data_IF_022634798718
#
_entry.id   IF_022634798718
#
_cell.length_a   1.000
_cell.length_b   1.000
_cell.length_c   1.000
_cell.angle_alpha   90.00
_cell.angle_beta   90.00
_cell.angle_gamma   90.00
#
_symmetry.space_group_name_H-M   'P 1'
#
loop_
_entity.id
_entity.type
_entity.pdbx_description
1 polymer ?
#
# COMPACT_ATOMS: atom_id res chain seq x y z
N UNK A 1 -4.24 -39.40 -10.26
CA UNK A 1 -3.59 -39.20 -12.13
C UNK A 1 -3.71 -39.73 -13.19
N UNK A 2 -3.88 -41.09 -12.40
CA UNK A 2 -4.49 -42.47 -13.70
C UNK A 2 -5.96 -42.50 -14.16
N UNK A 3 -6.62 -42.28 -13.34
CA UNK A 3 -7.89 -41.02 -13.95
C UNK A 3 -8.24 -40.28 -14.51
N UNK A 4 -7.79 -39.58 -13.96
CA UNK A 4 -7.57 -38.04 -15.01
C UNK A 4 -7.11 -38.46 -16.75
N UNK A 5 -5.92 -38.96 -16.36
CA UNK A 5 -5.29 -39.38 -17.75
C UNK A 5 -6.26 -40.77 -18.78
N UNK A 6 -7.11 -41.01 -18.03
CA UNK A 6 -7.95 -41.95 -18.73
C UNK A 6 -9.75 -41.13 -19.39
N UNK A 7 -9.96 -40.19 -18.15
CA UNK A 7 -10.89 -39.41 -18.38
C UNK A 7 -10.31 -38.12 -19.57
N UNK A 8 -8.82 -37.78 -20.23
CA UNK A 8 -8.19 -37.16 -20.85
C UNK A 8 -8.95 -37.82 -22.30
N UNK A 9 -8.39 -38.83 -22.30
CA UNK A 9 -8.19 -39.78 -23.26
C UNK A 9 -9.73 -39.97 -23.85
N UNK A 10 -10.56 -40.61 -23.56
CA UNK A 10 -11.88 -40.63 -23.67
C UNK A 10 -12.63 -39.44 -24.16
N UNK A 11 -12.18 -37.84 -23.47
CA UNK A 11 -12.63 -36.90 -23.85
C UNK A 11 -12.37 -35.81 -24.94
N UNK A 12 -10.87 -36.86 -25.61
CA UNK A 12 -10.33 -36.20 -26.57
C UNK A 12 -9.07 -34.54 -26.24
N UNK A 13 -9.40 -34.72 -24.73
CA UNK A 13 -8.80 -33.17 -24.10
C UNK A 13 -7.14 -33.95 -23.54
N UNK A 14 -6.32 -32.84 -24.22
CA UNK A 14 -4.76 -33.02 -23.36
C UNK A 14 -4.71 -32.77 -21.85
N UNK A 15 -3.88 -33.60 -21.20
CA UNK A 15 -3.41 -33.62 -19.93
C UNK A 15 -2.18 -32.46 -19.82
N UNK A 16 -2.53 -31.58 -18.92
CA UNK A 16 -0.88 -30.85 -18.28
C UNK A 16 -0.30 -30.84 -17.35
N UNK A 17 0.92 -30.92 -17.03
CA UNK A 17 1.33 -31.31 -16.21
C UNK A 17 2.00 -30.11 -15.13
N UNK A 18 1.50 -29.60 -14.05
CA UNK A 18 1.72 -27.72 -13.19
C UNK A 18 2.28 -29.23 -12.16
N UNK A 19 2.82 -28.73 -10.97
CA UNK A 19 3.69 -28.75 -9.54
C UNK A 19 2.74 -28.28 -8.11
N UNK A 20 1.39 -27.58 -8.53
CA UNK A 20 0.82 -26.99 -7.66
C UNK A 20 2.18 -26.35 -6.50
N UNK A 21 3.14 -25.56 -6.84
CA UNK A 21 4.15 -24.86 -6.03
C UNK A 21 3.68 -23.60 -5.31
N UNK A 22 3.87 -23.88 -3.96
CA UNK A 22 2.98 -23.09 -3.04
C UNK A 22 4.56 -22.42 -2.32
N UNK A 23 5.38 -22.60 -2.70
CA UNK A 23 7.15 -22.00 -2.17
C UNK A 23 7.86 -22.14 -3.05
N UNK A 24 9.38 -21.38 -2.69
CA UNK A 24 10.25 -21.30 -4.02
C UNK A 24 11.09 -22.32 -4.13
N UNK A 25 11.52 -22.88 -3.00
CA UNK A 25 12.69 -24.01 -2.71
C UNK A 25 12.49 -24.75 -1.55
N UNK A 26 12.32 -26.32 -1.97
CA UNK A 26 12.18 -27.22 -1.15
C UNK A 26 12.03 -26.77 0.92
N UNK A 27 13.48 -26.25 0.77
CA UNK A 27 13.79 -26.07 2.18
C UNK A 27 12.70 -25.18 2.80
N UNK A 28 11.95 -24.20 1.98
CA UNK A 28 11.17 -23.30 2.52
C UNK A 28 10.09 -23.77 3.08
N UNK A 29 9.51 -24.97 2.48
CA UNK A 29 8.79 -26.00 3.17
C UNK A 29 8.67 -25.75 4.96
N UNK A 30 9.09 -25.69 5.40
CA UNK A 30 9.23 -25.74 7.01
C UNK A 30 8.62 -23.78 7.09
N UNK A 31 8.95 -22.94 6.60
CA UNK A 31 8.16 -21.54 6.30
C UNK A 31 6.97 -21.49 5.96
N UNK A 32 6.93 -22.04 5.24
CA UNK A 32 5.61 -22.23 4.29
C UNK A 32 4.03 -22.78 6.01
N UNK A 33 4.81 -24.18 6.50
CA UNK A 33 4.14 -24.85 7.53
C UNK A 33 3.77 -23.82 8.66
N UNK A 34 4.78 -22.64 8.98
CA UNK A 34 4.28 -21.58 10.04
C UNK A 34 3.62 -21.12 9.70
N UNK A 35 3.61 -20.48 8.37
CA UNK A 35 2.26 -19.58 7.65
C UNK A 35 1.06 -20.15 7.98
N UNK A 36 1.03 -21.56 7.54
CA UNK A 36 0.19 -22.21 7.90
C UNK A 36 -0.73 -22.35 9.30
N UNK A 37 0.15 -22.54 9.86
CA UNK A 37 -0.16 -22.44 11.54
C UNK A 37 -0.64 -20.94 12.18
N UNK A 38 0.18 -20.30 11.42
CA UNK A 38 -0.23 -18.88 12.06
C UNK A 38 -1.76 -18.58 11.24
N UNK A 39 -2.03 -18.85 10.21
CA UNK A 39 -3.40 -18.39 9.52
C UNK A 39 -4.47 -19.40 10.10
N UNK A 40 -3.87 -20.93 10.87
CA UNK A 40 -5.12 -22.33 11.22
C UNK A 40 -5.02 -21.65 12.97
N UNK A 41 -4.10 -20.49 13.68
CA UNK A 41 -4.18 -20.14 14.95
C UNK A 41 -3.82 -21.25 15.89
N UNK A 42 -2.90 -22.11 15.44
CA UNK A 42 -2.42 -23.63 15.77
C UNK A 42 -0.96 -23.49 16.23
N UNK A 43 -0.45 -24.60 16.56
CA UNK A 43 0.66 -24.80 16.74
C UNK A 43 1.59 -26.20 16.04
N UNK A 44 2.68 -26.33 15.83
CA UNK A 44 3.36 -27.10 15.42
C UNK A 44 3.08 -28.40 15.56
N UNK A 45 3.03 -28.77 17.26
CA UNK A 45 3.00 -29.69 17.97
C UNK A 45 1.55 -30.54 17.82
N UNK A 46 0.09 -29.49 17.95
CA UNK A 46 -0.97 -29.49 18.03
C UNK A 46 -1.57 -30.46 16.43
N UNK A 47 -0.83 -29.59 15.25
CA UNK A 47 -0.89 -30.37 14.35
C UNK A 47 -0.38 -31.66 14.06
N UNK A 48 1.08 -31.82 14.68
CA UNK A 48 1.96 -33.06 14.59
C UNK A 48 0.86 -34.33 15.41
N UNK A 49 0.68 -33.86 16.65
CA UNK A 49 -0.62 -34.82 17.32
C UNK A 49 -1.64 -35.33 16.68
N UNK A 50 -2.43 -34.23 16.26
CA UNK A 50 -3.75 -34.44 14.99
C UNK A 50 -3.60 -35.70 14.01
N UNK A 51 -2.31 -35.37 13.31
CA UNK A 51 -1.56 -36.24 12.52
C UNK A 51 -1.46 -37.48 12.69
N UNK A 52 -0.49 -37.85 13.83
CA UNK A 52 -0.24 -38.95 14.49
C UNK A 52 -1.68 -39.58 15.12
N UNK A 53 -3.20 -39.07 15.45
CA UNK A 53 -4.21 -39.60 15.76
C UNK A 53 -4.75 -39.99 14.12
N UNK A 54 -4.62 -39.86 12.77
CA UNK A 54 -5.52 -39.89 11.73
C UNK A 54 -6.45 -38.81 11.48
N UNK A 55 -6.33 -37.42 13.13
CA UNK A 55 -7.40 -36.74 12.88
C UNK A 55 -7.37 -35.52 11.12
N UNK A 56 -7.90 -35.35 11.25
CA UNK A 56 -8.19 -33.99 9.74
C UNK A 56 -7.77 -33.13 10.03
N UNK A 57 -6.87 -32.27 9.53
CA UNK A 57 -6.05 -30.95 9.65
C UNK A 57 -6.18 -30.34 8.10
N UNK A 58 -6.65 -29.36 8.35
CA UNK A 58 -7.01 -28.37 7.00
C UNK A 58 -5.73 -28.14 6.41
N UNK A 59 -5.30 -28.51 5.27
CA UNK A 59 -4.44 -28.63 4.49
C UNK A 59 -3.18 -29.37 4.71
N UNK A 60 -3.72 -30.08 5.61
CA UNK A 60 -3.04 -31.07 6.02
C UNK A 60 -1.71 -31.51 5.24
N UNK A 61 -2.01 -32.06 3.51
CA UNK A 61 -0.67 -32.04 3.16
C UNK A 61 0.29 -31.38 3.09
N UNK A 62 0.69 -30.36 3.16
CA UNK A 62 2.02 -29.57 3.58
C UNK A 62 2.21 -29.79 4.94
N UNK A 63 1.94 -30.51 5.57
CA UNK A 63 2.68 -31.01 6.41
C UNK A 63 2.80 -32.39 6.35
N UNK A 64 2.73 -33.10 6.03
CA UNK A 64 2.76 -34.81 5.36
C UNK A 64 4.06 -34.14 4.29
N UNK A 65 4.39 -33.58 3.34
CA UNK A 65 5.08 -33.76 2.28
C UNK A 65 5.78 -32.08 2.06
N UNK A 66 7.06 -32.37 1.36
CA UNK A 66 7.50 -30.94 0.99
C UNK A 66 8.01 -30.71 0.01
N UNK A 67 7.01 -31.59 -0.77
CA UNK A 67 6.97 -31.38 -2.45
C UNK A 67 6.49 -30.04 -2.80
N UNK A 68 6.05 -29.41 -2.81
CA UNK A 68 5.32 -28.14 -2.88
C UNK A 68 6.11 -26.71 -3.83
N UNK A 69 7.69 -26.95 -3.54
CA UNK A 69 8.41 -26.07 -4.16
C UNK A 69 8.44 -26.28 -5.92
N UNK A 70 8.91 -24.75 -6.50
CA UNK A 70 9.17 -25.31 -7.89
C UNK A 70 10.21 -26.06 -8.18
N UNK A 71 9.49 -26.83 -9.20
CA UNK A 71 10.54 -28.63 -9.37
C UNK A 71 11.04 -28.19 -10.22
N UNK A 72 12.59 -29.01 -10.40
CA UNK A 72 13.00 -28.81 -11.90
C UNK A 72 12.04 -29.95 -12.93
N UNK A 73 12.99 -30.13 -13.91
CA UNK A 73 12.03 -30.99 -15.21
C UNK A 73 12.49 -32.59 -14.98
N UNK A 74 13.45 -32.48 -13.85
CA UNK A 74 13.65 -34.34 -13.77
C UNK A 74 13.25 -34.89 -12.41
N UNK A 75 12.43 -33.91 -11.50
CA UNK A 75 11.50 -33.66 -10.57
C UNK A 75 10.55 -34.25 -10.88
N UNK A 76 9.87 -33.24 -12.11
CA UNK A 76 8.35 -33.58 -12.78
C UNK A 76 8.15 -35.34 -13.10
N UNK A 77 9.29 -35.23 -14.17
CA UNK A 77 9.62 -36.55 -14.91
C UNK A 77 9.33 -37.80 -13.64
N UNK A 78 10.04 -37.61 -12.05
CA UNK A 78 10.15 -38.61 -11.09
C UNK A 78 9.13 -39.00 -10.50
N UNK A 79 8.45 -37.21 -10.41
CA UNK A 79 6.65 -37.52 -9.95
C UNK A 79 5.99 -38.40 -10.83
N UNK A 80 6.47 -38.84 -11.86
CA UNK A 80 5.10 -39.61 -12.78
C UNK A 80 4.74 -39.03 -13.70
N UNK A 81 4.86 -37.75 -13.97
CA UNK A 81 4.54 -36.91 -15.36
C UNK A 81 5.31 -37.94 -16.30
N UNK A 82 4.53 -37.48 -17.53
CA UNK A 82 5.20 -37.85 -19.26
C UNK A 82 5.38 -36.98 -19.74
N UNK A 83 6.43 -37.46 -20.94
CA UNK A 83 7.26 -36.54 -21.36
C UNK A 83 5.87 -35.23 -22.43
N UNK A 84 4.62 -35.96 -23.11
CA UNK A 84 3.66 -35.39 -23.23
C UNK A 84 2.66 -34.32 -22.39
N UNK A 85 2.60 -34.70 -21.09
CA UNK A 85 2.39 -33.77 -20.50
C UNK A 85 3.07 -32.55 -19.97
N UNK A 86 4.10 -32.62 -19.76
CA UNK A 86 5.57 -31.41 -19.75
C UNK A 86 5.62 -30.92 -20.71
N UNK A 87 5.62 -31.26 -22.42
CA UNK A 87 5.29 -30.38 -23.27
C UNK A 87 4.19 -29.49 -23.24
N UNK A 88 2.71 -30.20 -23.27
CA UNK A 88 1.52 -29.29 -22.86
C UNK A 88 1.80 -28.45 -22.55
N UNK A 89 2.57 -28.15 -21.23
CA UNK A 89 2.48 -26.86 -20.77
C UNK A 89 3.49 -26.02 -21.16
N UNK A 90 4.08 -26.18 -21.93
CA UNK A 90 5.59 -25.58 -22.57
C UNK A 90 4.52 -25.10 -24.27
N UNK A 91 3.51 -26.03 -24.52
CA UNK A 91 2.84 -25.49 -25.64
C UNK A 91 1.99 -24.17 -24.93
N UNK A 92 0.94 -24.29 -23.54
CA UNK A 92 0.03 -23.70 -23.43
C UNK A 92 1.04 -21.88 -23.18
N UNK A 93 2.32 -22.28 -22.48
CA UNK A 93 2.97 -21.05 -22.04
C UNK A 93 3.08 -20.00 -23.47
N UNK A 94 4.05 -20.58 -24.64
CA UNK A 94 3.94 -20.54 -26.14
C UNK A 94 2.80 -19.79 -26.35
N UNK A 95 1.25 -20.43 -26.09
CA UNK A 95 0.30 -19.44 -26.49
C UNK A 95 0.05 -18.27 -25.33
N UNK A 96 0.18 -18.22 -24.62
CA UNK A 96 0.40 -16.79 -23.50
C UNK A 96 1.50 -15.55 -24.62
N UNK A 97 0.77 -14.78 -25.16
CA UNK A 97 1.33 -13.09 -24.94
C UNK A 97 1.40 -12.43 -23.78
N UNK A 98 2.58 -11.82 -23.76
CA UNK A 98 3.24 -10.69 -22.97
C UNK A 98 2.36 -9.44 -23.10
N UNK A 99 1.67 -9.24 -22.08
CA UNK A 99 0.63 -7.66 -21.94
C UNK A 99 1.51 -6.63 -20.89
N UNK A 100 0.92 -5.69 -21.27
CA UNK A 100 1.17 -4.45 -20.54
C UNK A 100 -0.02 -3.68 -19.95
N UNK A 101 -0.04 -3.91 -18.93
CA UNK A 101 -1.58 -3.22 -17.88
C UNK A 101 -1.06 -1.61 -17.64
N UNK A 102 0.17 -1.21 -17.89
CA UNK A 102 0.63 -0.10 -17.30
C UNK A 102 -0.02 1.25 -18.57
N UNK A 103 -0.80 2.04 -17.18
CA UNK A 103 -1.22 3.44 -18.20
C UNK A 103 -0.99 4.50 -17.05
N UNK A 104 -1.01 5.65 -18.53
CA UNK A 104 -0.77 6.78 -17.90
C UNK A 104 -2.13 6.70 -17.18
N UNK A 105 -2.32 8.08 -16.09
CA UNK A 105 -3.19 8.64 -15.51
C UNK A 105 -4.28 8.81 -15.90
N UNK A 106 -5.86 7.86 -15.75
CA UNK A 106 -7.09 8.17 -16.14
C UNK A 106 -8.30 8.84 -15.38
N UNK A 107 -7.84 9.95 -15.20
CA UNK A 107 -8.47 11.01 -14.46
C UNK A 107 -9.88 11.04 -14.76
N UNK A 108 -10.90 11.00 -14.11
CA UNK A 108 -12.38 11.09 -14.42
C UNK A 108 -12.81 11.98 -14.55
N UNK A 109 -13.59 12.74 -15.37
CA UNK A 109 -13.84 14.18 -16.30
C UNK A 109 -14.68 14.69 -15.16
N UNK A 110 -14.54 15.95 -14.38
CA UNK A 110 -14.99 16.97 -13.72
C UNK A 110 -16.29 17.91 -14.71
N UNK A 111 -17.56 17.61 -14.15
CA UNK A 111 -18.10 18.61 -15.06
C UNK A 111 -18.29 19.39 -14.65
N UNK A 112 -17.19 20.52 -15.44
CA UNK A 112 -17.68 22.29 -15.51
C UNK A 112 -18.67 22.90 -15.77
N UNK A 113 -19.22 23.92 -14.73
CA UNK A 113 -20.09 24.47 -14.70
C UNK A 113 -20.50 24.78 -16.32
N UNK A 114 -21.67 25.41 -17.19
CA UNK A 114 -21.68 26.39 -18.58
C UNK A 114 -20.70 25.75 -19.07
N UNK A 115 -20.51 24.66 -19.34
CA UNK A 115 -19.76 23.72 -20.51
C UNK A 115 -18.26 24.34 -20.67
N UNK A 116 -18.16 25.30 -19.33
CA UNK A 116 -16.44 25.39 -19.59
C UNK A 116 -15.36 24.43 -19.21
N UNK A 117 -14.54 24.43 -20.13
CA UNK A 117 -13.37 23.51 -20.15
C UNK A 117 -12.53 24.04 -18.96
N UNK A 118 -11.76 22.42 -18.27
CA UNK A 118 -11.16 22.80 -17.00
C UNK A 118 -10.40 23.81 -16.57
N UNK A 119 -9.34 24.19 -17.68
CA UNK A 119 -8.81 25.39 -17.79
C UNK A 119 -9.19 26.59 -17.49
N UNK A 120 -10.35 26.86 -18.14
CA UNK A 120 -11.13 28.20 -17.59
C UNK A 120 -11.64 28.30 -16.19
N UNK A 121 -12.53 26.96 -16.40
CA UNK A 121 -13.21 27.49 -14.80
C UNK A 121 -12.07 27.33 -13.81
N UNK A 122 -11.06 26.59 -14.03
CA UNK A 122 -10.18 26.96 -12.32
C UNK A 122 -9.85 28.31 -12.89
N UNK A 123 -9.31 28.85 -13.83
CA UNK A 123 -9.04 30.23 -13.89
C UNK A 123 -9.93 31.53 -13.18
N UNK A 124 -11.16 31.23 -13.23
CA UNK A 124 -12.20 31.57 -12.44
C UNK A 124 -12.44 31.63 -11.04
N UNK A 125 -12.07 30.27 -11.03
CA UNK A 125 -11.98 29.91 -9.30
C UNK A 125 -10.64 30.81 -8.54
N UNK A 126 -9.36 30.58 -9.33
CA UNK A 126 -8.05 31.24 -9.01
C UNK A 126 -8.71 33.05 -9.16
N UNK A 127 -9.57 33.87 -9.93
CA UNK A 127 -9.50 35.01 -9.95
C UNK A 127 -10.52 35.08 -8.77
N UNK A 128 -11.67 34.35 -8.19
CA UNK A 128 -12.43 34.87 -7.49
C UNK A 128 -11.73 34.36 -6.08
N UNK A 129 -10.86 33.24 -5.78
CA UNK A 129 -10.13 33.31 -4.43
C UNK A 129 -8.80 34.45 -4.40
N UNK A 130 -8.62 35.42 -5.34
CA UNK A 130 -7.58 36.22 -5.20
C UNK A 130 -8.31 37.12 -4.70
N UNK A 131 -9.34 37.59 -5.28
CA UNK A 131 -10.04 38.40 -4.84
C UNK A 131 -10.73 38.29 -2.97
N UNK A 132 -10.97 37.10 -3.05
CA UNK A 132 -10.96 36.67 -1.47
C UNK A 132 -9.90 37.02 -0.31
N UNK A 133 -8.81 36.64 -0.98
CA UNK A 133 -7.72 36.92 0.07
C UNK A 133 -6.67 38.02 -0.51
N UNK A 134 -7.06 38.97 -0.58
CA UNK A 134 -6.37 40.09 -1.21
C UNK A 134 -5.55 40.35 0.22
N UNK A 135 -7.10 40.96 1.04
CA UNK A 135 -6.76 41.24 2.11
C UNK A 135 -5.70 40.61 3.10
N UNK A 136 -5.57 39.84 2.93
CA UNK A 136 -4.49 38.87 3.43
C UNK A 136 -3.46 38.96 3.00
N UNK A 137 -3.12 39.16 1.89
CA UNK A 137 -2.08 38.86 0.61
C UNK A 137 -1.43 40.15 1.05
N UNK A 138 -2.03 41.28 1.20
CA UNK A 138 -2.00 42.35 1.31
C UNK A 138 -1.30 42.87 2.28
N UNK A 139 -1.76 42.42 3.84
CA UNK A 139 -1.25 41.98 4.78
C UNK A 139 0.25 41.50 5.13
N UNK A 140 0.48 40.79 4.52
CA UNK A 140 1.80 39.54 4.38
C UNK A 140 2.25 40.63 3.55
N UNK A 141 2.15 41.39 2.43
CA UNK A 141 3.37 42.03 2.11
C UNK A 141 3.60 43.19 2.46
N UNK A 142 2.94 43.89 3.27
CA UNK A 142 2.68 45.53 4.20
C UNK A 142 3.93 44.92 5.51
N UNK A 143 3.77 43.81 5.74
CA UNK A 143 4.23 43.23 7.01
C UNK A 143 5.50 42.94 6.60
N UNK A 144 6.30 42.59 5.52
CA UNK A 144 7.28 41.87 5.17
C UNK A 144 7.94 41.85 3.96
N UNK A 145 9.12 41.30 3.73
CA UNK A 145 9.75 41.36 2.70
C UNK A 145 9.15 41.33 1.09
N UNK A 146 7.80 40.45 1.34
CA UNK A 146 7.41 39.85 -0.74
C UNK A 146 6.55 40.91 -0.69
N UNK A 147 6.45 40.44 -1.72
CA UNK A 147 5.60 41.50 -2.98
C UNK A 147 4.41 41.37 -3.46
N UNK A 148 3.24 41.74 -4.17
CA UNK A 148 2.91 41.51 -4.66
C UNK A 148 3.08 40.89 -6.30
N UNK A 149 3.91 41.32 -6.59
CA UNK A 149 4.82 40.61 -7.97
C UNK A 149 5.23 39.11 -7.76
N UNK A 150 5.92 39.35 -6.46
CA UNK A 150 6.21 37.53 -5.98
C UNK A 150 5.09 36.63 -5.97
N UNK A 151 3.76 36.82 -5.48
CA UNK A 151 2.40 35.93 -5.88
C UNK A 151 2.00 35.98 -7.06
N UNK A 152 2.17 36.94 -7.84
CA UNK A 152 2.00 37.33 -9.32
C UNK A 152 2.61 36.03 -10.35
N UNK A 153 4.09 36.03 -9.94
CA UNK A 153 5.03 35.32 -10.59
C UNK A 153 5.11 33.90 -10.43
N UNK A 154 4.74 33.01 -9.04
CA UNK A 154 4.34 31.93 -8.65
C UNK A 154 3.03 31.73 -9.00
N UNK A 155 1.93 32.70 -8.80
CA UNK A 155 0.84 32.01 -10.20
C UNK A 155 1.37 31.59 -11.17
N UNK A 156 2.05 32.24 -12.17
CA UNK A 156 2.11 32.16 -13.15
C UNK A 156 3.00 30.66 -13.42
N UNK A 157 4.00 30.68 -12.98
CA UNK A 157 4.96 29.64 -12.92
C UNK A 157 3.99 28.26 -12.13
N UNK A 158 2.92 28.18 -11.26
CA UNK A 158 1.98 27.11 -10.98
C UNK A 158 1.35 26.76 -11.77
N UNK A 159 0.82 27.70 -12.52
CA UNK A 159 -0.53 27.76 -13.82
C UNK A 159 0.12 27.20 -15.24
N UNK A 160 1.05 27.69 -15.15
CA UNK A 160 2.46 26.69 -16.95
C UNK A 160 2.22 25.54 -15.97
N UNK A 161 2.98 25.17 -15.26
CA UNK A 161 2.68 24.00 -14.54
C UNK A 161 1.94 22.90 -14.69
N UNK A 162 0.39 23.51 -14.24
CA UNK A 162 -0.83 22.85 -14.54
C UNK A 162 -0.60 22.79 -15.74
N UNK A 163 -0.48 23.72 -16.58
CA UNK A 163 -1.35 23.52 -17.73
C UNK A 163 -0.23 22.34 -18.95
N UNK A 164 1.00 22.37 -18.61
CA UNK A 164 1.75 21.42 -19.45
C UNK A 164 1.78 19.91 -18.62
N UNK A 165 1.29 19.51 -17.73
CA UNK A 165 0.94 18.59 -16.46
C UNK A 165 -0.71 18.17 -16.64
N UNK A 166 -1.13 18.78 -17.45
CA UNK A 166 -2.88 18.41 -17.48
C UNK A 166 -3.64 18.22 -16.29
N UNK A 167 -3.20 18.89 -15.39
CA UNK A 167 -3.57 18.84 -13.94
C UNK A 167 -4.98 19.62 -13.61
N UNK A 168 -5.60 20.43 -14.61
CA UNK A 168 -6.38 21.08 -14.38
C UNK A 168 -7.99 20.28 -13.34
N UNK A 169 -7.85 19.28 -14.35
CA UNK A 169 -9.18 18.39 -13.77
C UNK A 169 -9.30 17.54 -12.30
N UNK A 170 -7.90 17.67 -11.84
CA UNK A 170 -7.38 16.94 -10.67
C UNK A 170 -7.64 17.67 -9.82
N UNK A 171 -6.88 18.70 -9.73
CA UNK A 171 -7.38 19.81 -8.64
C UNK A 171 -8.52 20.67 -8.93
N UNK A 172 -9.69 20.11 -10.42
CA UNK A 172 -10.98 20.54 -9.88
C UNK A 172 -12.20 19.45 -9.31
N UNK A 173 -11.29 18.66 -9.07
CA UNK A 173 -12.20 17.00 -8.52
C UNK A 173 -11.56 17.56 -6.54
N UNK A 174 -10.44 18.28 -6.48
CA UNK A 174 -10.34 18.14 -4.96
C UNK A 174 -10.98 19.52 -4.66
N UNK A 175 -10.95 20.87 -5.25
CA UNK A 175 -11.93 21.53 -5.13
C UNK A 175 -13.01 21.40 -4.78
N UNK A 176 -13.93 20.36 -5.82
CA UNK A 176 -15.10 20.19 -5.43
C UNK A 176 -15.44 19.42 -3.90
N UNK A 177 -14.57 18.34 -3.93
CA UNK A 177 -14.46 17.80 -2.31
C UNK A 177 -14.13 19.08 -1.26
N UNK A 178 -13.26 20.00 -1.60
CA UNK A 178 -13.71 20.48 -0.53
C UNK A 178 -14.56 21.71 -0.31
N UNK A 179 -15.15 22.05 -1.27
CA UNK A 179 -16.34 22.59 -1.11
C UNK A 179 -17.63 21.96 -0.90
N UNK A 180 -18.12 20.53 -0.89
CA UNK A 180 -18.83 19.68 -0.46
C UNK A 180 -19.01 19.41 0.73
N UNK A 181 -17.50 19.12 1.82
CA UNK A 181 -17.42 19.58 2.81
C UNK A 181 -17.80 20.48 3.76
N UNK A 182 -17.43 22.19 2.91
CA UNK A 182 -17.56 23.22 3.04
C UNK A 182 -19.22 23.35 2.93
N UNK A 183 -20.09 22.44 2.50
CA UNK A 183 -21.60 23.40 2.40
C UNK A 183 -21.99 21.71 3.35
N UNK A 184 -21.59 21.25 3.55
CA UNK A 184 -22.18 20.13 4.50
C UNK A 184 -21.60 20.17 6.59
N UNK A 185 -21.11 21.08 6.61
CA UNK A 185 -20.61 21.30 7.73
C UNK A 185 -19.64 20.21 8.20
N UNK A 186 -18.72 19.95 7.12
CA UNK A 186 -17.75 19.19 7.49
C UNK A 186 -16.46 19.51 7.73
N UNK A 187 -15.72 19.62 9.31
CA UNK A 187 -14.93 19.94 9.37
C UNK A 187 -13.19 19.27 8.68
N UNK A 188 -12.52 20.43 8.12
CA UNK A 188 -11.25 20.05 7.59
C UNK A 188 -9.92 20.72 7.87
N UNK A 189 -8.99 19.75 7.96
CA UNK A 189 -7.58 20.12 7.95
C UNK A 189 -7.22 21.33 7.40
N UNK A 190 -5.93 22.19 7.97
CA UNK A 190 -5.59 23.23 6.52
C UNK A 190 -4.91 22.90 5.79
N UNK A 191 -4.30 21.42 5.41
CA UNK A 191 -3.68 21.03 4.19
C UNK A 191 -2.53 19.96 5.00
N UNK A 192 -2.07 18.89 4.59
CA UNK A 192 -1.17 18.14 4.92
C UNK A 192 -0.23 17.87 3.51
N UNK A 193 0.78 17.56 4.29
CA UNK A 193 2.13 17.06 3.15
C UNK A 193 2.92 18.31 2.05
N UNK A 194 3.01 18.31 1.36
CA UNK A 194 3.49 19.18 0.46
C UNK A 194 2.60 19.91 -0.37
N UNK A 195 1.10 19.80 0.07
CA UNK A 195 0.28 20.40 -0.71
C UNK A 195 0.18 21.85 -0.48
N UNK A 196 0.81 22.42 0.80
CA UNK A 196 0.44 23.74 1.58
C UNK A 196 1.82 24.40 0.37
N UNK A 197 2.75 24.00 -0.48
CA UNK A 197 3.49 24.75 -1.02
C UNK A 197 3.08 24.85 -2.38
N UNK A 198 1.65 24.94 -2.65
CA UNK A 198 0.85 25.71 -3.75
C UNK A 198 0.29 26.83 -3.86
N UNK A 199 0.08 27.71 -4.29
CA UNK A 199 -0.22 29.01 -4.09
C UNK A 199 -2.32 28.61 -5.18
N UNK A 200 -2.27 28.22 -5.69
CA UNK A 200 -2.73 27.77 -5.94
C UNK A 200 -3.83 26.43 -5.92
N UNK A 201 -3.33 26.34 -4.67
CA UNK A 201 -4.51 25.01 -3.90
C UNK A 201 -5.10 26.52 -2.68
N UNK A 202 -4.04 27.14 -2.11
CA UNK A 202 -4.20 28.08 -1.66
C UNK A 202 -5.20 29.02 -2.28
N UNK A 203 -5.32 29.62 -3.58
CA UNK A 203 -6.41 30.20 -3.95
C UNK A 203 -7.30 29.51 -4.13
N UNK A 204 -8.09 28.07 -4.51
CA UNK A 204 -8.99 27.31 -4.62
C UNK A 204 -9.28 27.11 -2.99
N UNK A 205 -9.14 27.89 -1.72
CA UNK A 205 -9.02 27.11 -0.83
C UNK A 205 -9.21 25.46 0.04
N UNK A 206 -7.85 24.83 -0.97
CA UNK A 206 -8.13 23.40 -0.63
C UNK A 206 -6.65 23.18 0.51
N UNK A 207 -5.77 24.34 0.62
CA UNK A 207 -5.18 24.86 2.18
C UNK A 207 -5.42 26.32 2.45
N UNK A 208 -5.38 26.28 3.77
CA UNK A 208 -5.07 27.72 4.54
C UNK A 208 -3.95 28.38 4.07
N UNK A 209 -3.02 27.51 4.27
CA UNK A 209 -1.20 28.43 4.66
C UNK A 209 -1.16 28.85 3.41
N UNK A 210 -0.45 30.07 3.29
CA UNK A 210 -0.48 30.85 2.77
C UNK A 210 1.21 30.68 2.38
N UNK A 211 1.71 30.02 1.10
CA UNK A 211 2.91 29.52 0.45
C UNK A 211 3.80 30.45 0.44
N UNK A 212 3.72 31.63 0.41
CA UNK A 212 4.60 32.63 0.12
C UNK A 212 4.98 33.01 1.59
N UNK A 213 4.42 33.53 2.43
CA UNK A 213 3.87 33.87 3.56
C UNK A 213 5.26 33.10 4.45
N UNK A 214 5.25 31.80 4.37
CA UNK A 214 5.78 30.76 5.01
C UNK A 214 7.05 29.84 4.14
N UNK A 215 7.46 30.64 3.29
CA UNK A 215 8.45 30.21 2.07
C UNK A 215 8.45 28.86 1.90
N UNK A 216 7.28 27.90 1.58
CA UNK A 216 7.17 27.07 1.10
C UNK A 216 7.18 27.11 -0.59
N UNK A 217 8.03 25.89 -0.89
CA UNK A 217 8.26 25.67 -2.12
C UNK A 217 7.37 24.82 -3.00
N UNK A 218 7.07 25.46 -4.09
CA UNK A 218 6.24 24.57 -5.31
C UNK A 218 6.54 23.43 -5.79
N UNK A 219 7.89 23.25 -5.89
CA UNK A 219 8.93 22.35 -6.81
C UNK A 219 8.83 21.34 -5.54
N UNK A 220 8.17 21.20 -4.13
CA UNK A 220 8.41 19.96 -3.58
C UNK A 220 7.14 19.14 -3.56
N UNK A 221 6.09 20.06 -3.76
CA UNK A 221 4.92 19.51 -4.18
C UNK A 221 4.60 18.91 -5.21
N UNK A 222 5.30 19.84 -6.56
CA UNK A 222 4.84 19.17 -7.61
C UNK A 222 6.61 19.42 -8.55
N UNK A 223 7.43 18.33 -8.97
CA UNK A 223 8.40 18.26 -9.99
C UNK A 223 8.05 17.99 -11.14
N UNK A 224 8.08 18.45 -12.27
CA UNK A 224 7.79 17.57 -13.37
C UNK A 224 8.89 16.82 -14.17
N UNK A 225 10.52 17.22 -13.28
CA UNK A 225 11.31 15.70 -13.20
C UNK A 225 11.43 14.85 -12.57
N UNK A 226 10.03 14.62 -12.20
CA UNK A 226 9.60 13.25 -11.80
C UNK A 226 8.44 12.53 -13.00
N UNK A 227 8.41 12.66 -14.10
CA UNK A 227 7.68 12.60 -14.60
C UNK A 227 8.80 11.74 -16.16
N UNK A 228 8.37 10.50 -16.09
CA UNK A 228 8.94 9.49 -17.24
C UNK A 228 7.86 9.62 -18.55
N UNK A 229 8.41 9.52 -19.87
CA UNK A 229 7.63 8.90 -21.28
C UNK A 229 6.90 8.08 -20.61
N UNK A 230 6.32 7.35 -19.82
CA UNK A 230 5.61 6.06 -19.39
C UNK A 230 5.22 6.03 -18.22
N UNK A 231 5.28 7.12 -17.59
CA UNK A 231 4.91 7.31 -16.10
C UNK A 231 4.37 8.92 -15.48
N UNK A 232 3.38 9.83 -15.67
CA UNK A 232 3.02 11.17 -15.14
C UNK A 232 2.89 10.96 -13.87
N UNK A 233 3.91 11.18 -12.89
CA UNK A 233 3.26 11.39 -11.46
C UNK A 233 2.18 11.93 -10.94
N UNK A 234 1.06 11.81 -10.74
CA UNK A 234 0.45 12.72 -10.18
C UNK A 234 0.82 13.55 -8.65
N UNK A 235 0.34 14.58 -8.32
CA UNK A 235 0.67 15.43 -7.07
C UNK A 235 -0.23 14.59 -5.91
N UNK A 236 0.72 14.31 -4.53
CA UNK A 236 -0.03 13.43 -3.88
C UNK A 236 -0.95 14.71 -3.11
N UNK A 237 -2.27 15.18 -2.83
CA UNK A 237 -3.10 15.98 -2.28
C UNK A 237 -3.43 15.21 -0.80
N UNK A 238 -2.88 15.36 -0.22
CA UNK A 238 -4.07 14.35 1.03
C UNK A 238 -4.57 15.34 1.89
N UNK A 239 -5.78 14.93 1.65
CA UNK A 239 -7.54 15.68 2.65
C UNK A 239 -7.49 15.16 4.07
N UNK A 240 -7.80 16.19 4.72
CA UNK A 240 -7.91 15.62 6.23
C UNK A 240 -9.50 15.92 6.21
N UNK A 241 -10.41 15.04 7.00
CA UNK A 241 -11.50 15.94 7.78
C UNK A 241 -11.81 14.97 9.01
N UNK A 242 -12.95 15.26 9.87
CA UNK A 242 -13.75 15.11 10.54
C UNK A 242 -13.87 12.94 10.51
N UNK A 243 -14.32 12.25 11.71
CA UNK A 243 -13.85 11.00 10.77
C UNK A 243 -15.57 11.02 10.48
N UNK A 244 -16.55 11.16 10.75
CA UNK A 244 -17.42 10.67 9.96
C UNK A 244 -18.43 11.89 9.04
N UNK A 245 -17.30 12.99 8.50
CA UNK A 245 -17.26 13.55 7.84
C UNK A 245 -16.77 12.81 6.35
N UNK A 246 -15.43 12.23 6.92
CA UNK A 246 -15.24 10.79 5.46
C UNK A 246 -15.91 10.10 5.35
N UNK A 247 -16.90 9.36 5.72
CA UNK A 247 -18.09 8.75 5.28
C UNK A 247 -18.63 9.40 4.30
N UNK A 248 -19.26 10.93 4.61
CA UNK A 248 -20.11 11.14 3.58
C UNK A 248 -19.39 11.57 2.60
N UNK A 249 -18.50 12.28 2.77
CA UNK A 249 -17.37 12.54 1.02
C UNK A 249 -17.07 11.60 0.31
N UNK A 250 -16.71 10.10 0.94
CA UNK A 250 -16.48 9.13 0.15
C UNK A 250 -17.96 8.75 -0.87
N UNK A 251 -18.89 8.75 -0.13
CA UNK A 251 -20.90 8.63 -0.64
C UNK A 251 -20.61 9.56 -1.63
N UNK A 252 -20.51 10.91 -1.31
CA UNK A 252 -20.59 12.14 -2.98
C UNK A 252 -19.31 11.62 -3.75
N UNK A 253 -18.40 11.06 -3.93
CA UNK A 253 -17.44 11.05 -4.69
C UNK A 253 -18.17 9.53 -5.21
N UNK A 254 -18.50 8.93 -4.73
CA UNK A 254 -19.28 7.70 -5.59
C UNK A 254 -20.65 8.13 -6.43
N UNK A 255 -21.75 8.92 -5.84
CA UNK A 255 -22.44 9.49 -6.27
C UNK A 255 -21.95 10.05 -7.41
N UNK A 256 -21.32 10.85 -7.43
CA UNK A 256 -20.66 11.98 -8.57
C UNK A 256 -19.80 11.38 -9.59
N UNK A 257 -19.04 10.18 -9.10
CA UNK A 257 -18.27 9.43 -10.57
C UNK A 257 -18.62 8.35 -10.82
N UNK A 258 -19.49 7.51 -10.24
CA UNK A 258 -20.09 6.49 -10.56
C UNK A 258 -19.77 4.99 -9.01
N UNK A 259 -20.63 4.66 -9.22
CA UNK A 259 -20.44 3.90 -7.69
C UNK A 259 -19.70 2.41 -8.09
N UNK A 260 -19.22 2.27 -9.45
CA UNK A 260 -18.73 1.26 -10.04
C UNK A 260 -17.33 1.72 -10.53
N UNK A 261 -17.04 3.03 -10.27
CA UNK A 261 -15.56 3.99 -10.64
C UNK A 261 -14.62 3.65 -9.51
N UNK A 262 -15.73 3.92 -8.25
CA UNK A 262 -14.94 4.59 -7.50
C UNK A 262 -15.05 3.15 -5.96
N UNK A 263 -13.79 2.99 -5.68
CA UNK A 263 -13.95 2.32 -4.20
C UNK A 263 -12.57 2.03 -3.31
N UNK A 264 -12.65 1.84 -2.38
CA UNK A 264 -11.31 1.80 -1.67
C UNK A 264 -10.61 0.91 -1.81
N UNK A 265 -9.27 0.98 -1.52
CA UNK A 265 -8.59 -0.71 -1.87
C UNK A 265 -8.08 -1.82 -0.48
N UNK A 266 -7.51 -2.58 -1.09
CA UNK A 266 -6.89 -3.57 -0.35
C UNK A 266 -5.44 -2.91 0.42
N UNK A 267 -5.19 -3.18 1.05
CA UNK A 267 -3.56 -3.42 2.00
C UNK A 267 -3.53 -5.10 2.59
N UNK A 268 -2.01 -4.67 2.53
CA UNK A 268 -1.38 -6.38 2.91
C UNK A 268 -1.08 -6.01 3.90
N UNK A 269 -1.42 -6.48 5.51
CA UNK A 269 -0.47 -6.70 6.61
C UNK A 269 0.34 -8.00 6.14
N UNK A 270 1.80 -7.43 6.42
CA UNK A 270 2.74 -8.15 6.84
C UNK A 270 3.44 -8.66 8.08
N UNK A 271 3.99 -10.06 8.30
CA UNK A 271 4.58 -10.39 9.13
C UNK A 271 5.71 -9.58 9.45
N UNK A 272 6.03 -8.79 10.62
CA UNK A 272 7.22 -7.67 11.03
C UNK A 272 7.66 -7.29 12.42
N UNK A 273 8.64 -7.12 12.44
CA UNK A 273 9.40 -7.44 13.95
C UNK A 273 9.22 -8.16 14.32
N UNK A 274 8.38 -7.35 15.88
CA UNK A 274 8.11 -8.53 16.79
C UNK A 274 6.91 -9.35 16.98
N UNK A 275 5.68 -8.81 15.53
CA UNK A 275 5.12 -9.69 15.14
C UNK A 275 5.51 -10.86 14.56
N UNK A 276 6.45 -10.79 13.86
CA UNK A 276 6.35 -11.75 12.51
C UNK A 276 7.33 -13.61 13.83
N UNK A 277 8.28 -12.43 15.12
CA UNK A 277 9.07 -13.36 15.54
C UNK A 277 8.44 -13.96 16.63
N UNK A 278 7.17 -13.29 17.51
CA UNK A 278 6.20 -13.90 17.96
C UNK A 278 5.14 -14.85 17.32
N UNK A 279 5.23 -14.58 16.23
CA UNK A 279 4.42 -15.71 15.47
C UNK A 279 5.54 -17.24 15.05
N UNK A 280 6.14 -17.04 14.74
CA UNK A 280 7.27 -18.34 14.85
C UNK A 280 7.84 -18.79 16.19
N UNK A 281 7.85 -18.11 17.27
CA UNK A 281 7.68 -18.62 18.94
C UNK A 281 6.68 -19.39 18.67
N UNK A 282 5.59 -18.88 18.91
CA UNK A 282 4.44 -19.41 19.09
C UNK A 282 4.06 -20.54 18.15
N UNK A 283 4.13 -20.11 17.40
CA UNK A 283 3.91 -21.60 16.37
C UNK A 283 4.66 -23.14 16.68
N UNK A 284 6.00 -22.61 17.36
CA UNK A 284 7.19 -24.13 17.62
C UNK A 284 6.56 -23.96 18.62
N UNK A 285 6.56 -23.20 19.82
CA UNK A 285 5.81 -23.56 21.14
C UNK A 285 7.68 -23.73 21.88
N UNK A 286 7.99 -22.29 21.70
CA UNK A 286 9.72 -22.67 22.06
C UNK A 286 9.96 -21.76 23.34
N UNK A 287 9.07 -20.89 23.39
CA UNK A 287 9.53 -20.34 24.96
C UNK A 287 7.74 -19.86 25.67
N UNK A 288 7.72 -19.36 26.68
CA UNK A 288 6.29 -18.94 27.35
C UNK A 288 6.00 -17.66 26.87
N UNK A 289 4.29 -17.04 27.32
CA UNK A 289 4.48 -15.90 26.42
C UNK A 289 5.09 -14.87 27.36
N UNK A 290 5.08 -14.57 28.53
CA UNK A 290 6.42 -13.86 29.21
C UNK A 290 7.66 -13.73 28.41
N UNK A 291 8.49 -14.84 28.26
CA UNK A 291 9.59 -15.03 27.63
C UNK A 291 9.31 -13.87 26.18
N UNK A 292 8.83 -14.33 25.55
CA UNK A 292 8.43 -13.92 23.93
C UNK A 292 7.90 -12.14 24.32
N UNK A 293 7.48 -11.57 25.72
CA UNK A 293 7.22 -10.64 25.53
C UNK A 293 8.86 -9.58 26.12
N UNK A 294 9.16 -10.18 26.97
CA UNK A 294 10.56 -10.00 27.29
C UNK A 294 11.44 -9.67 26.40
N UNK A 295 11.71 -10.83 25.68
CA UNK A 295 12.81 -10.73 24.58
C UNK A 295 12.14 -9.53 23.43
N UNK A 296 11.05 -9.47 23.08
CA UNK A 296 10.24 -8.37 22.20
C UNK A 296 10.32 -6.97 22.13
N UNK A 297 10.58 -6.65 23.65
CA UNK A 297 10.66 -5.33 23.97
C UNK A 297 12.07 -4.46 23.44
N UNK A 298 12.71 -5.35 23.27
CA UNK A 298 14.29 -5.07 22.71
C UNK A 298 14.60 -4.54 20.75
N UNK A 299 13.19 -5.29 20.08
CA UNK A 299 13.02 -4.81 18.60
C UNK A 299 12.22 -4.16 18.65
N UNK A 300 13.04 -2.65 18.11
CA UNK A 300 12.30 -1.67 17.91
C UNK A 300 11.06 -1.25 16.91
N UNK A 301 10.50 -0.42 16.58
CA UNK A 301 9.03 0.00 15.80
C UNK A 301 9.75 0.13 14.55
N UNK A 302 9.94 -0.19 13.24
CA UNK A 302 9.51 -0.31 12.05
C UNK A 302 9.94 1.96 11.73
N UNK A 303 8.96 2.33 12.34
CA UNK A 303 8.80 3.90 12.39
C UNK A 303 10.59 4.52 13.10
N UNK A 304 11.13 3.85 14.15
CA UNK A 304 11.88 4.14 14.87
C UNK A 304 13.59 4.32 14.13
N UNK A 305 13.50 2.99 12.91
CA UNK A 305 14.59 3.06 12.46
C UNK A 305 14.52 2.91 11.43
N UNK A 306 13.21 3.74 10.59
CA UNK A 306 12.76 3.85 8.93
C UNK A 306 14.27 3.97 8.36
N UNK A 307 15.35 4.81 8.48
CA UNK A 307 16.39 5.65 8.02
C UNK A 307 17.43 4.74 7.98
N UNK A 308 17.38 4.01 8.66
CA UNK A 308 18.83 2.85 9.57
C UNK A 308 18.24 1.66 8.08
N UNK A 309 16.97 0.76 8.48
CA UNK A 309 16.67 0.17 7.50
C UNK A 309 17.00 0.58 5.97
N UNK A 310 16.65 1.71 5.73
CA UNK A 310 16.69 1.69 4.20
C UNK A 310 17.32 2.24 3.55
N UNK A 311 18.92 2.38 4.34
CA UNK A 311 20.79 2.07 4.38
C UNK A 311 21.00 0.79 4.82
N UNK A 312 19.90 -0.45 4.94
CA UNK A 312 20.34 -1.78 5.30
C UNK A 312 19.97 -2.12 3.92
N UNK A 313 19.00 -1.46 3.10
CA UNK A 313 18.39 -2.45 2.03
C UNK A 313 19.34 -1.82 0.69
N UNK A 314 19.73 -0.44 0.93
CA UNK A 314 21.07 0.15 -0.15
C UNK A 314 22.37 -0.60 0.18
N UNK A 315 22.74 -1.38 0.92
CA UNK A 315 23.98 -1.65 1.28
C UNK A 315 23.62 -3.76 0.98
N UNK A 316 22.41 -3.70 0.86
CA UNK A 316 22.08 -5.06 0.51
C UNK A 316 22.11 -4.96 -1.48
N UNK A 317 21.61 -3.80 -1.31
CA UNK A 317 21.50 -3.81 -3.18
C UNK A 317 22.55 -3.75 -4.05
N UNK A 318 23.76 -2.99 -2.88
CA UNK A 318 25.03 -2.29 -3.28
C UNK A 318 25.82 -3.96 -3.31
N UNK A 319 25.67 -4.57 -2.85
CA UNK A 319 26.00 -5.97 -2.65
C UNK A 319 25.66 -7.22 -4.08
N UNK A 320 24.48 -6.26 -4.39
CA UNK A 320 24.17 -7.51 -5.57
C UNK A 320 22.70 -8.03 -4.63
N UNK A 321 22.45 -8.45 -3.70
CA UNK A 321 21.08 -8.44 -2.97
C UNK A 321 19.94 -7.80 -3.83
N UNK A 322 18.82 -8.28 -3.15
CA UNK A 322 17.61 -8.09 -3.23
C UNK A 322 17.12 -6.50 -2.99
N UNK A 323 17.53 -6.35 -1.90
CA UNK A 323 17.54 -5.29 -0.94
C UNK A 323 17.09 -5.48 0.02
N UNK A 324 17.52 -6.58 0.90
CA UNK A 324 16.81 -6.93 2.17
C UNK A 324 16.76 -6.34 2.88
N UNK A 325 15.83 -6.41 4.10
CA UNK A 325 16.40 -5.61 5.01
C UNK A 325 15.46 -6.30 6.75
N UNK A 326 15.86 -6.69 7.90
CA UNK A 326 15.28 -7.23 8.33
C UNK A 326 14.99 -5.92 9.80
N UNK A 327 13.79 -5.99 10.62
CA UNK A 327 13.99 -5.07 11.98
C UNK A 327 14.57 -6.08 12.93
N UNK A 328 14.50 -7.33 12.73
CA UNK A 328 15.05 -8.28 14.06
C UNK A 328 16.74 -8.55 13.89
N UNK A 329 17.16 -8.61 12.87
CA UNK A 329 18.35 -8.85 12.24
C UNK A 329 18.90 -7.58 12.97
N UNK A 330 19.08 -6.00 12.51
CA UNK A 330 18.81 -5.03 13.02
C UNK A 330 19.18 -4.92 14.69
N UNK A 331 18.03 -5.93 15.24
CA UNK A 331 18.11 -5.71 16.78
C UNK A 331 19.29 -6.70 17.21
N UNK A 332 19.25 -7.70 16.27
CA UNK A 332 20.34 -8.76 16.86
C UNK A 332 21.74 -8.01 16.73
N UNK A 333 22.13 -7.16 15.61
CA UNK A 333 23.45 -6.53 15.88
C UNK A 333 23.49 -5.00 16.64
N UNK A 334 22.17 -4.35 16.60
CA UNK A 334 22.46 -2.91 18.12
C UNK A 334 21.88 -3.33 19.22
N UNK A 335 21.08 -4.54 19.44
CA UNK A 335 20.78 -5.03 20.61
C UNK A 335 21.28 -6.44 21.58
N UNK A 336 22.68 -6.39 20.98
CA UNK A 336 23.51 -7.77 21.14
C UNK A 336 23.08 -7.65 22.71
N UNK A 337 23.27 -7.27 23.04
CA UNK A 337 23.93 -7.07 25.07
C UNK A 337 22.70 -7.86 25.50
N UNK A 338 21.47 -7.35 25.18
CA UNK A 338 19.72 -7.18 25.72
C UNK A 338 19.78 -8.96 25.01
N UNK A 339 19.77 -9.02 23.74
CA UNK A 339 19.18 -10.36 23.01
C UNK A 339 19.79 -11.61 23.59
N UNK A 340 21.31 -11.57 23.87
CA UNK A 340 22.08 -12.47 24.17
C UNK A 340 21.76 -14.05 24.51
N UNK A 341 20.70 -13.89 25.67
CA UNK A 341 20.59 -14.89 26.23
C UNK A 341 19.74 -16.02 24.84
N UNK A 342 19.21 -15.29 24.52
CA UNK A 342 18.00 -16.07 23.49
C UNK A 342 18.70 -16.33 21.78
N UNK A 343 19.59 -15.65 21.14
CA UNK A 343 20.44 -15.46 20.25
C UNK A 343 21.16 -14.24 20.10
N UNK A 344 22.31 -14.66 19.61
CA UNK A 344 23.54 -13.33 18.98
C UNK A 344 23.90 -14.13 18.35
N UNK A 345 24.48 -12.57 17.55
CA UNK A 345 25.32 -13.25 16.23
C UNK A 345 26.99 -13.28 16.47
N UNK A 346 27.67 -14.53 16.35
CA UNK A 346 28.80 -14.95 16.08
C UNK A 346 29.60 -14.08 15.37
N UNK A 347 30.83 -13.50 16.18
CA UNK A 347 31.41 -12.66 15.66
C UNK A 347 32.58 -13.59 14.60
N UNK A 348 32.91 -14.54 14.71
CA UNK A 348 34.29 -15.66 14.16
C UNK A 348 33.28 -15.95 12.87
N UNK A 349 31.81 -16.75 12.95
CA UNK A 349 31.01 -17.18 11.94
C UNK A 349 30.02 -16.67 11.29
N UNK A 350 29.87 -15.22 11.90
CA UNK A 350 28.57 -14.08 11.22
C UNK A 350 27.09 -14.29 11.19
N UNK A 351 27.06 -15.89 12.01
CA UNK A 351 25.61 -16.76 12.11
C UNK A 351 25.39 -16.61 13.22
N UNK A 352 23.64 -16.96 13.38
CA UNK A 352 23.18 -16.58 14.58
C UNK A 352 23.38 -17.73 15.20
N UNK A 353 23.68 -17.50 16.43
CA UNK A 353 23.74 -18.90 17.72
C UNK A 353 22.93 -18.45 19.26
N UNK A 354 23.14 -19.28 19.64
CA UNK A 354 22.02 -19.47 21.03
C UNK A 354 20.76 -20.16 20.84
N UNK A 355 19.59 -20.37 22.15
CA UNK A 355 19.17 -21.72 22.53
C UNK A 355 17.67 -21.45 21.08
N UNK A 356 17.59 -19.65 20.97
CA UNK A 356 16.55 -19.64 19.74
C UNK A 356 17.29 -19.31 18.40
N UNK A 357 18.37 -19.33 18.15
CA UNK A 357 19.06 -18.97 17.01
C UNK A 357 18.23 -19.68 15.82
N UNK A 358 17.72 -20.61 15.53
CA UNK A 358 17.12 -21.12 14.36
C UNK A 358 15.54 -20.75 14.10
N UNK A 359 15.12 -20.29 15.65
CA UNK A 359 13.43 -19.42 15.14
C UNK A 359 14.08 -17.72 14.53
N UNK A 360 14.53 -17.34 15.27
CA UNK A 360 15.46 -15.98 14.75
C UNK A 360 15.77 -16.16 13.12
N UNK A 361 16.67 -16.90 12.95
CA UNK A 361 16.93 -17.01 11.44
C UNK A 361 15.63 -17.24 10.76
N UNK A 362 14.65 -18.10 11.47
CA UNK A 362 13.13 -18.02 10.29
C UNK A 362 12.40 -16.93 10.42
N UNK A 363 12.27 -16.56 11.72
CA UNK A 363 11.02 -15.38 11.56
C UNK A 363 11.80 -13.82 10.12
N UNK A 364 13.32 -13.92 10.46
CA UNK A 364 13.87 -13.28 9.38
C UNK A 364 13.94 -13.39 8.25
N UNK A 365 13.91 -14.44 7.82
CA UNK A 365 13.12 -15.18 6.84
C UNK A 365 11.67 -14.77 6.26
N UNK A 366 11.27 -15.27 7.49
CA UNK A 366 9.78 -14.59 7.01
C UNK A 366 9.53 -13.12 7.34
N UNK A 367 10.06 -12.74 7.75
CA UNK A 367 9.63 -11.31 8.04
C UNK A 367 9.49 -10.50 6.37
N UNK A 368 8.31 -9.33 6.72
CA UNK A 368 7.75 -8.57 4.86
C UNK A 368 6.81 -9.99 4.58
N UNK A 369 6.68 -11.14 4.72
CA UNK A 369 5.81 -12.16 4.19
C UNK A 369 3.95 -11.41 4.84
N UNK A 370 3.60 -11.60 3.33
CA UNK A 370 1.91 -10.99 3.46
C UNK A 370 0.94 -12.17 4.72
N UNK A 371 0.46 -11.38 5.16
CA UNK A 371 0.05 -12.51 6.34
C UNK A 371 -1.64 -12.60 6.43
N UNK A 372 -2.19 -11.24 6.05
CA UNK A 372 -3.39 -10.88 6.00
C UNK A 372 -4.12 -9.83 4.96
N UNK A 373 -5.47 -9.38 4.36
CA UNK A 373 -5.58 -8.63 4.05
C UNK A 373 -6.73 -7.56 4.94
N UNK A 374 -6.73 -6.31 4.46
CA UNK A 374 -7.32 -5.43 5.11
C UNK A 374 -7.68 -4.10 4.30
N UNK A 375 -8.46 -3.22 4.55
CA UNK A 375 -9.25 -1.96 3.83
C UNK A 375 -8.13 -1.33 4.20
N UNK A 376 -7.69 0.17 3.11
CA UNK A 376 -6.77 1.02 3.41
C UNK A 376 -7.65 1.84 3.97
N UNK A 377 -7.40 2.74 5.28
CA UNK A 377 -8.02 3.77 6.04
C UNK A 377 -8.15 4.90 5.31
N UNK A 378 -7.53 5.58 4.64
CA UNK A 378 -7.27 6.62 3.51
C UNK A 378 -7.64 6.70 2.38
N UNK A 379 -6.95 6.01 1.47
CA UNK A 379 -7.00 5.49 0.06
C UNK A 379 -8.27 5.47 -0.48
N UNK A 380 -8.78 6.35 -1.46
CA UNK A 380 -10.12 5.69 -2.66
C UNK A 380 -9.34 6.07 -3.65
N UNK A 381 -9.72 4.88 -4.41
CA UNK A 381 -9.16 4.92 -6.12
C UNK A 381 -10.30 5.51 -7.00
N UNK A 382 -10.19 5.90 -7.82
CA UNK A 382 -11.43 6.86 -8.78
C UNK A 382 -10.68 6.52 -10.31
N UNK A 383 -11.84 5.50 -10.79
CA UNK A 383 -11.58 5.46 -12.53
C UNK A 383 -12.71 6.32 -13.15
N UNK A 384 -12.09 6.74 -14.65
CA UNK A 384 -12.67 6.99 -15.21
C UNK A 384 -13.53 5.93 -16.12
N UNK A 385 -14.02 4.94 -15.74
CA UNK A 385 -15.07 3.61 -16.33
C UNK A 385 -14.80 2.43 -15.45
N UNK A 386 -15.71 1.69 -15.03
CA UNK A 386 -16.27 0.62 -14.33
C UNK A 386 -15.02 -0.33 -13.42
N UNK A 387 -14.39 0.04 -12.56
CA UNK A 387 -13.09 -0.68 -12.02
C UNK A 387 -13.42 -2.43 -12.22
N UNK A 388 -14.27 -3.28 -12.62
CA UNK A 388 -13.72 -4.50 -12.56
C UNK A 388 -13.37 -4.62 -13.91
N UNK A 389 -13.26 -3.48 -15.12
CA UNK A 389 -12.63 -3.43 -16.61
C UNK A 389 -11.04 -3.13 -16.24
N UNK A 390 -10.64 -2.60 -15.05
CA UNK A 390 -9.27 -2.34 -15.03
C UNK A 390 -8.46 -3.21 -14.24
N UNK A 391 -9.24 -3.31 -13.13
CA UNK A 391 -8.25 -4.06 -11.73
C UNK A 391 -9.85 -5.21 -11.35
N UNK A 392 -8.91 -6.00 -10.66
CA UNK A 392 -9.60 -7.38 -9.89
C UNK A 392 -10.04 -6.43 -8.83
N UNK A 393 -11.54 -6.82 -8.55
CA UNK A 393 -12.37 -6.46 -7.29
C UNK A 393 -12.11 -7.53 -6.60
N UNK A 394 -12.04 -7.12 -4.96
CA UNK A 394 -12.52 -8.61 -4.08
C UNK A 394 -13.56 -7.87 -3.12
N UNK A 395 -13.86 -8.37 -2.24
CA UNK A 395 -14.82 -8.49 -1.24
C UNK A 395 -13.67 -8.56 -0.25
N UNK A 396 -14.72 -6.75 0.79
CA UNK A 396 -13.74 -6.86 1.97
C UNK A 396 -14.20 -7.65 3.13
N UNK A 397 -13.84 -8.51 4.15
CA UNK A 397 -13.87 -8.96 5.09
C UNK A 397 -14.78 -9.20 6.04
N UNK A 398 -14.97 -7.50 6.33
CA UNK A 398 -15.84 -6.89 7.42
C UNK A 398 -17.15 -6.45 7.07
N UNK A 399 -17.16 -5.40 5.94
CA UNK A 399 -18.29 -4.63 5.47
C UNK A 399 -18.80 -5.34 4.10
N UNK A 400 -18.55 -6.22 3.50
CA UNK A 400 -18.80 -7.19 2.32
C UNK A 400 -18.98 -6.10 0.95
N UNK A 401 -18.06 -5.54 0.88
CA UNK A 401 -18.35 -4.28 -0.27
C UNK A 401 -17.13 -4.79 -0.87
N UNK A 402 -17.04 -4.13 -2.32
CA UNK A 402 -16.12 -4.83 -3.47
C UNK A 402 -15.35 -3.63 -3.28
N UNK A 403 -14.30 -4.00 -3.27
CA UNK A 403 -12.84 -3.05 -2.91
C UNK A 403 -12.03 -3.27 -4.16
N UNK A 404 -10.76 -2.33 -4.44
CA UNK A 404 -9.50 -2.65 -5.76
C UNK A 404 -8.37 -3.87 -4.94
N UNK A 405 -8.10 -4.91 -5.69
CA UNK A 405 -7.73 -6.25 -5.09
C UNK A 405 -6.25 -5.88 -5.39
N UNK A 406 -5.81 -5.03 -5.48
CA UNK A 406 -4.66 -4.55 -5.57
C UNK A 406 -3.68 -3.40 -4.84
N UNK A 407 -2.60 -3.74 -4.45
CA UNK A 407 -2.52 -2.31 -3.55
C UNK A 407 -1.77 -1.31 -4.02
N UNK A 408 -2.05 0.15 -3.62
CA UNK A 408 -1.94 1.38 -4.15
C UNK A 408 -1.23 1.71 -5.43
N UNK A 409 0.08 1.21 -5.13
CA UNK A 409 1.48 1.39 -6.19
C UNK A 409 0.87 0.74 -7.34
N UNK A 410 0.39 -0.53 -7.68
CA UNK A 410 -0.19 -1.34 -8.46
C UNK A 410 -1.79 -0.56 -9.06
N UNK A 411 -2.57 -0.20 -8.53
CA UNK A 411 -3.61 0.64 -8.71
C UNK A 411 -2.97 1.83 -9.38
N UNK A 412 -2.12 2.55 -9.24
CA UNK A 412 -1.78 4.13 -9.74
C UNK A 412 -1.15 3.23 -10.58
N UNK A 413 -0.45 2.57 -11.08
CA UNK A 413 0.47 2.27 -12.13
C UNK A 413 -0.80 1.73 -13.35
N UNK A 414 -1.79 1.05 -13.48
CA UNK A 414 -2.64 0.78 -14.58
C UNK A 414 -3.51 2.28 -14.69
N UNK A 415 -2.99 3.48 -13.87
CA UNK A 415 -3.92 4.73 -14.15
C UNK A 415 -5.33 4.80 -13.24
N UNK A 416 -4.90 4.39 -12.00
CA UNK A 416 -6.24 4.90 -11.46
C UNK A 416 -5.99 5.96 -10.81
N UNK A 417 -6.61 6.66 -10.60
CA UNK A 417 -6.43 7.99 -9.32
C UNK A 417 -7.02 7.53 -8.26
N UNK A 418 -5.26 8.04 -7.15
CA UNK A 418 -5.78 7.89 -5.57
C UNK A 418 -6.16 9.37 -5.01
N UNK A 419 -7.04 8.96 -3.80
CA UNK A 419 -7.71 10.21 -3.36
C UNK A 419 -6.88 10.06 -1.75
N UNK A 420 -6.55 10.37 -0.95
CA UNK A 420 -6.24 10.19 0.22
C UNK A 420 -7.05 11.14 1.33
N UNK A 421 -8.43 10.86 1.43
CA UNK A 421 -9.09 10.98 2.86
C UNK A 421 -8.98 10.57 4.14
N UNK A 422 -8.17 11.24 4.52
CA UNK A 422 -7.73 10.48 6.27
C UNK A 422 -8.89 11.34 7.03
N UNK A 423 -9.50 10.54 8.24
CA UNK A 423 -10.52 10.71 9.51
C UNK A 423 -9.63 11.17 10.31
N UNK A 424 -9.77 12.19 10.71
CA UNK A 424 -8.88 12.73 12.26
C UNK A 424 -9.65 13.00 13.07
N UNK A 425 -9.66 11.90 14.57
CA UNK A 425 -10.30 12.22 15.99
C UNK A 425 -10.24 13.75 16.69
N UNK A 426 -9.08 14.08 15.99
CA UNK A 426 -8.72 15.30 16.70
C UNK A 426 -9.99 16.38 15.78
N UNK A 427 -10.46 16.34 14.49
CA UNK A 427 -11.24 17.35 13.86
C UNK A 427 -12.62 16.99 14.83
N UNK A 428 -12.95 16.01 14.86
CA UNK A 428 -14.03 15.69 15.52
C UNK A 428 -14.29 16.05 17.26
N UNK A 429 -12.85 16.58 17.48
CA UNK A 429 -13.15 17.08 18.83
C UNK A 429 -13.24 18.89 18.64
N UNK A 430 -12.25 19.16 17.71
CA UNK A 430 -12.56 20.85 17.43
C UNK A 430 -13.65 21.07 17.23
N UNK A 431 -14.49 20.18 16.01
CA UNK A 431 -16.10 20.46 15.62
C UNK A 431 -17.24 20.35 17.25
N UNK A 432 -16.91 19.87 17.67
CA UNK A 432 -17.54 19.68 18.99
C UNK A 432 -16.98 20.40 20.17
N UNK A 433 -16.18 21.42 19.73
CA UNK A 433 -16.10 22.42 21.19
C UNK A 433 -16.94 23.59 19.99
N UNK A 434 -16.40 24.00 18.75
CA UNK A 434 -17.10 25.11 18.31
C UNK A 434 -18.40 24.67 18.16
N UNK A 435 -19.29 23.84 18.19
CA UNK A 435 -20.53 23.54 18.38
C UNK A 435 -21.16 23.75 19.72
N UNK A 436 -20.46 23.32 21.06
CA UNK A 436 -20.48 23.93 22.23
C UNK A 436 -20.48 25.24 22.72
N UNK A 437 -19.43 25.82 21.81
CA UNK A 437 -19.87 27.26 21.92
C UNK A 437 -20.47 28.35 20.68
N UNK A 438 -20.84 27.31 20.25
CA UNK A 438 -22.14 28.09 19.70
C UNK A 438 -21.88 29.60 18.61
N UNK A 439 -20.40 29.11 17.81
CA UNK A 439 -19.94 29.90 16.84
C UNK A 439 -20.17 29.29 15.62
N UNK A 440 -21.15 28.57 15.18
CA UNK A 440 -21.54 27.91 13.95
C UNK A 440 -22.51 29.05 12.85
#
# INVERSE_FOLDING_TARGET
TNIVREVGKQAEIPVVATPDAHYCRREDAIDQRVLLCVGLSTTMSEVTKRLAQNGDVALGQFFKSSNYHIPTYDEMTLAGHTQTELENTLLIAEMCEEYNLRHTPMMPNFSCPNKLSSREYITQLCKEGWGESVDKIDLVVDNSDHTKDEYGERFQEEFATLDEANLHNYFLIIYDIMEFAKRNNIYRGAGRGSVGGSLIAYLLGITEVDPIEYGLLFSRFYNKGRNTADRVSLPDIDLDFEMGGREKIVAYIREKYGIENVAQMITFNRMQGRSALKDVLRTWSSCSFSEMNDMTQFIPNESEISDQLQLMKDADKERGGEGKASIIMWALENNAKELKEWAYIDEESGRIQGPLAKRFEQAIRMEGTKRSTGKHAAGVIVGNSPLKEICPLVYDTVSKTQIGGWEMDDLESVGLVKLDLLGLGLLDRLHGIVDLLGEN
#
